data_IF_854528622875
#
_entry.id   IF_854528622875
#
_cell.length_a   1.000
_cell.length_b   1.000
_cell.length_c   1.000
_cell.angle_alpha   90.00
_cell.angle_beta   90.00
_cell.angle_gamma   90.00
#
_symmetry.space_group_name_H-M   'P 1'
#
loop_
_entity.id
_entity.type
_entity.pdbx_description
1 polymer ?
#
# COMPACT_ATOMS: atom_id res chain seq x y z
N UNK A 1 1.71 9.93 5.17
CA UNK A 1 2.08 8.87 3.92
C UNK A 1 2.57 9.78 2.46
N UNK A 2 3.25 8.91 1.70
CA UNK A 2 3.90 9.70 0.95
C UNK A 2 3.88 8.50 -0.42
N UNK A 3 3.18 8.98 -1.60
CA UNK A 3 3.22 7.69 -2.69
C UNK A 3 4.58 8.28 -3.24
N UNK A 4 5.25 7.34 -3.83
CA UNK A 4 6.54 8.09 -4.78
C UNK A 4 6.39 7.36 -5.83
N UNK A 5 6.31 8.21 -7.53
CA UNK A 5 6.26 7.22 -8.49
C UNK A 5 7.13 7.26 -9.00
N UNK A 6 8.08 6.50 -9.70
CA UNK A 6 9.32 6.50 -10.46
C UNK A 6 9.13 5.46 -11.93
N UNK A 7 10.35 5.66 -12.68
CA UNK A 7 10.20 4.86 -13.91
C UNK A 7 10.40 3.59 -13.81
N UNK A 8 9.73 2.27 -14.64
CA UNK A 8 10.01 1.29 -14.54
C UNK A 8 11.41 0.60 -14.80
N UNK A 9 12.01 1.52 -15.48
CA UNK A 9 13.59 0.91 -15.79
C UNK A 9 14.55 1.60 -15.05
N UNK A 10 14.46 2.43 -13.77
CA UNK A 10 15.23 2.82 -12.15
C UNK A 10 15.49 1.36 -11.98
N UNK A 11 17.05 1.15 -11.76
CA UNK A 11 17.39 0.07 -10.54
C UNK A 11 17.37 0.20 -9.64
N UNK A 12 16.41 -1.39 -9.44
CA UNK A 12 15.50 -1.69 -7.86
C UNK A 12 17.33 -1.35 -6.50
N UNK A 13 18.07 -2.05 -6.84
CA UNK A 13 18.96 -1.80 -5.95
C UNK A 13 19.79 -0.43 -6.01
N UNK A 14 19.62 0.42 -6.66
CA UNK A 14 19.71 1.83 -6.53
C UNK A 14 18.97 2.35 -5.68
N UNK A 15 17.69 2.17 -6.16
CA UNK A 15 16.01 2.69 -5.37
C UNK A 15 16.22 2.12 -3.86
N UNK A 16 16.95 1.06 -3.67
CA UNK A 16 16.84 0.72 -2.19
C UNK A 16 17.82 1.21 -1.18
N UNK A 17 18.71 0.79 -1.99
CA UNK A 17 20.33 1.85 -1.16
C UNK A 17 19.67 3.64 -1.35
N UNK A 18 19.08 4.38 -2.13
CA UNK A 18 18.80 5.40 -2.33
C UNK A 18 17.67 5.74 -1.04
N UNK A 19 16.94 4.58 -0.60
CA UNK A 19 15.71 5.07 0.07
C UNK A 19 16.34 4.62 1.85
N UNK A 20 16.75 3.83 1.77
CA UNK A 20 17.30 2.97 3.21
C UNK A 20 18.37 4.06 3.38
N UNK A 21 19.64 3.75 2.72
CA UNK A 21 20.81 4.48 3.52
C UNK A 21 20.57 5.68 3.30
N UNK A 22 20.73 6.21 2.60
CA UNK A 22 20.23 8.03 2.27
C UNK A 22 18.96 8.69 2.77
N UNK A 23 17.81 8.45 2.18
CA UNK A 23 16.64 9.22 2.53
C UNK A 23 16.14 8.82 4.04
N UNK A 24 16.32 7.42 4.44
CA UNK A 24 15.69 6.96 5.88
C UNK A 24 16.78 7.23 6.89
N UNK A 25 18.18 7.72 6.81
CA UNK A 25 19.28 8.14 8.06
C UNK A 25 18.33 9.78 8.16
N UNK A 26 18.50 10.36 6.89
CA UNK A 26 17.86 11.99 6.97
C UNK A 26 16.43 12.21 7.74
N UNK A 27 15.44 11.20 7.64
CA UNK A 27 14.15 11.55 8.05
C UNK A 27 14.34 10.86 9.24
N UNK A 28 15.33 10.40 9.86
CA UNK A 28 15.20 9.60 11.34
C UNK A 28 15.74 10.92 12.04
N UNK A 29 16.79 11.01 10.94
CA UNK A 29 17.61 12.69 11.86
C UNK A 29 16.94 13.86 12.16
N UNK A 30 15.52 13.46 11.66
CA UNK A 30 14.45 14.71 12.20
C UNK A 30 13.17 14.41 13.19
N UNK A 31 13.90 13.17 13.72
CA UNK A 31 12.63 12.36 15.07
C UNK A 31 11.17 12.25 15.26
N UNK A 32 11.58 11.73 13.92
CA UNK A 32 9.37 11.12 13.87
C UNK A 32 9.56 10.36 14.90
N UNK A 33 8.20 10.30 15.06
CA UNK A 33 7.22 8.98 16.26
C UNK A 33 7.62 8.02 15.31
N UNK A 34 7.54 7.85 14.27
CA UNK A 34 7.35 6.65 13.49
C UNK A 34 7.81 6.54 12.29
N UNK A 35 8.84 5.63 11.35
CA UNK A 35 8.89 5.82 10.16
C UNK A 35 8.93 4.16 9.83
N UNK A 36 8.23 4.09 8.56
CA UNK A 36 8.39 3.13 7.55
C UNK A 36 8.78 3.21 6.14
N UNK A 37 8.82 2.27 5.16
CA UNK A 37 9.79 2.90 3.99
C UNK A 37 9.15 1.21 3.15
N UNK A 38 7.91 1.55 2.24
CA UNK A 38 7.54 0.38 1.73
C UNK A 38 8.29 0.34 0.00
N UNK A 39 8.80 -0.51 -0.48
CA UNK A 39 9.96 -0.46 -1.52
C UNK A 39 9.29 -1.44 -2.77
N UNK A 40 9.46 -1.14 -3.80
CA UNK A 40 9.38 -1.92 -5.04
C UNK A 40 11.46 -2.83 -5.26
N UNK A 41 11.53 -3.34 -4.45
CA UNK A 41 12.96 -3.97 -4.99
C UNK A 41 12.98 -4.94 -5.62
N UNK A 42 14.32 -5.55 -5.29
CA UNK A 42 14.61 -7.10 -5.75
C UNK A 42 13.72 -8.24 -5.71
N UNK A 43 12.96 -8.06 -4.06
CA UNK A 43 12.49 -9.07 -3.34
C UNK A 43 10.89 -8.96 -4.06
N UNK A 44 10.49 -7.73 -4.35
CA UNK A 44 9.15 -7.45 -4.09
C UNK A 44 8.69 -7.54 -5.87
N UNK A 45 8.92 -8.93 -6.67
CA UNK A 45 8.84 -8.75 -8.23
C UNK A 45 7.52 -9.68 -8.24
N UNK A 46 6.90 -10.24 -7.73
CA UNK A 46 5.90 -10.63 -7.91
C UNK A 46 4.84 -9.53 -8.73
N UNK A 47 4.07 -10.21 -9.85
CA UNK A 47 2.64 -9.45 -10.47
C UNK A 47 1.80 -9.05 -9.87
N UNK A 48 1.26 -8.20 -9.27
CA UNK A 48 -0.38 -8.05 -9.20
C UNK A 48 -1.33 -8.57 -10.60
N UNK A 49 -2.82 -8.94 -9.31
CA UNK A 49 -3.56 -9.02 -10.58
C UNK A 49 -3.87 -7.77 -11.45
N UNK A 50 -4.16 -6.52 -10.49
CA UNK A 50 -3.99 -5.32 -11.28
C UNK A 50 -3.41 -4.86 -12.61
N UNK A 51 -3.72 -4.42 -13.28
CA UNK A 51 -2.91 -3.67 -14.47
C UNK A 51 -2.50 -2.20 -14.23
N UNK A 52 -1.15 -1.78 -14.17
CA UNK A 52 -0.79 -0.95 -14.23
C UNK A 52 -0.92 -0.06 -15.84
N UNK A 53 -1.52 0.66 -16.53
CA UNK A 53 -1.77 1.73 -17.75
C UNK A 53 -0.18 1.71 -18.01
N UNK A 54 0.12 1.76 -19.38
CA UNK A 54 1.45 1.58 -20.51
C UNK A 54 1.88 3.25 -19.87
N UNK A 55 1.14 4.04 -20.01
CA UNK A 55 1.18 5.50 -19.78
C UNK A 55 1.22 5.78 -18.53
N UNK A 56 1.31 5.01 -17.52
CA UNK A 56 1.12 5.88 -16.36
C UNK A 56 2.93 4.77 -15.30
N UNK A 57 3.30 6.08 -14.87
CA UNK A 57 4.23 5.66 -14.00
C UNK A 57 3.89 4.67 -12.60
N UNK A 58 4.83 3.69 -12.35
CA UNK A 58 4.14 2.38 -11.19
C UNK A 58 4.63 3.51 -9.62
N UNK A 59 3.82 3.41 -8.88
CA UNK A 59 4.45 4.00 -7.17
C UNK A 59 5.54 2.81 -6.85
N UNK A 60 6.27 3.29 -6.55
CA UNK A 60 7.94 2.27 -6.51
C UNK A 60 8.25 2.65 -4.94
N UNK A 61 7.76 3.34 -4.22
CA UNK A 61 8.00 3.74 -3.09
C UNK A 61 6.82 3.97 -2.35
N UNK A 62 7.00 3.90 -0.92
CA UNK A 62 5.51 4.58 0.12
C UNK A 62 6.59 5.09 1.12
N UNK A 63 6.02 5.96 1.79
CA UNK A 63 6.76 6.46 3.25
C UNK A 63 5.67 7.11 3.62
N UNK A 64 5.91 6.33 5.11
CA UNK A 64 5.00 6.22 5.87
C UNK A 64 5.69 7.04 7.37
N UNK A 65 4.89 8.23 7.79
CA UNK A 65 5.65 9.07 8.58
C UNK A 65 4.52 9.11 9.61
N UNK A 66 4.96 9.05 11.02
CA UNK A 66 3.95 9.47 12.17
C UNK A 66 4.99 10.36 13.15
N UNK A 67 3.54 11.47 12.49
CA UNK A 67 4.24 13.27 13.50
C UNK A 67 3.56 13.33 14.42
N UNK A 68 4.19 13.94 15.51
CA UNK A 68 2.99 14.22 16.72
C UNK A 68 2.16 15.76 16.17
N UNK A 69 2.87 16.32 15.22
CA UNK A 69 2.32 17.73 15.13
C UNK A 69 2.32 17.66 13.05
N UNK A 70 1.72 17.59 12.15
CA UNK A 70 1.20 17.46 10.99
C UNK A 70 1.96 18.80 10.47
N UNK A 71 2.12 20.31 10.94
CA UNK A 71 2.65 21.19 10.57
C UNK A 71 4.46 21.29 10.76
N UNK A 72 4.68 19.97 11.36
CA UNK A 72 6.12 19.72 11.26
C UNK A 72 6.99 18.99 10.10
N UNK A 73 5.70 18.43 9.29
CA UNK A 73 6.16 17.70 7.92
C UNK A 73 7.20 18.17 6.97
N UNK A 74 7.16 20.01 6.55
CA UNK A 74 8.21 20.19 6.19
C UNK A 74 9.43 20.05 6.08
N UNK A 75 10.23 19.83 6.75
CA UNK A 75 11.52 19.27 6.71
C UNK A 75 11.63 17.77 6.28
N UNK A 76 10.92 16.93 6.28
CA UNK A 76 10.54 15.75 5.96
C UNK A 76 10.23 15.85 4.28
N UNK A 77 9.00 16.39 4.04
CA UNK A 77 8.73 16.79 2.20
C UNK A 77 9.88 17.45 1.53
N UNK A 78 11.05 18.21 2.41
CA UNK A 78 12.17 18.94 1.52
C UNK A 78 13.19 17.28 1.64
N UNK A 79 13.25 16.50 1.90
CA UNK A 79 14.15 15.27 1.70
C UNK A 79 13.37 14.48 1.19
N UNK A 80 12.04 14.21 1.30
CA UNK A 80 11.38 13.27 0.00
C UNK A 80 11.02 14.16 -1.40
N UNK A 81 11.25 15.64 -1.47
CA UNK A 81 11.08 15.85 -2.69
C UNK A 81 12.51 15.99 -3.31
N UNK A 82 13.67 15.94 -2.77
CA UNK A 82 14.74 15.51 -4.20
C UNK A 82 14.84 14.61 -4.82
N UNK A 83 13.86 13.47 -4.31
CA UNK A 83 14.29 12.36 -4.72
C UNK A 83 12.71 11.57 -5.58
N UNK A 84 12.92 11.02 -6.75
CA UNK A 84 12.05 10.51 -7.44
C UNK A 84 11.40 11.78 -8.75
N UNK A 85 10.63 11.33 -9.34
CA UNK A 85 9.83 12.11 -10.30
C UNK A 85 8.48 12.92 -9.98
N UNK A 86 7.76 11.99 -9.47
CA UNK A 86 6.27 12.41 -8.54
C UNK A 86 6.41 11.98 -7.37
N UNK A 87 5.31 12.67 -6.91
CA UNK A 87 4.86 12.25 -5.73
C UNK A 87 3.64 13.03 -5.11
N UNK A 88 3.11 12.45 -3.79
CA UNK A 88 2.04 12.48 -3.52
C UNK A 88 2.21 12.51 -1.87
N UNK A 89 1.95 13.41 -1.21
CA UNK A 89 1.57 13.14 0.22
C UNK A 89 0.36 12.49 0.41
N UNK A 90 -0.27 12.23 1.87
CA UNK A 90 -1.78 12.41 2.11
C UNK A 90 -1.71 12.49 3.68
N UNK A 91 -2.52 13.18 4.34
CA UNK A 91 -2.88 12.69 5.83
C UNK A 91 -4.14 11.59 5.70
N UNK A 92 -3.82 10.43 6.29
CA UNK A 92 -4.63 9.21 6.19
C UNK A 92 -4.99 8.71 7.79
N UNK A 93 -6.15 8.19 8.36
CA UNK A 93 -6.19 7.59 9.43
C UNK A 93 -6.00 6.15 9.52
N UNK A 94 -4.78 5.79 10.03
CA UNK A 94 -4.76 4.26 9.89
C UNK A 94 -5.57 3.35 10.80
N UNK A 95 -6.14 2.54 10.69
CA UNK A 95 -6.80 1.05 10.97
C UNK A 95 -5.98 0.14 10.46
N UNK A 96 -5.64 -0.52 11.48
CA UNK A 96 -4.59 -2.28 12.06
C UNK A 96 -6.02 -2.99 11.93
N UNK A 97 -6.41 -4.01 11.04
CA UNK A 97 -6.74 -4.68 11.04
C UNK A 97 -6.83 -5.92 11.41
N UNK A 98 -5.86 -6.78 10.78
CA UNK A 98 -4.31 -7.57 11.46
C UNK A 98 -3.29 -7.39 11.46
N UNK A 99 -2.46 -7.52 12.54
CA UNK A 99 -1.24 -7.13 12.42
C UNK A 99 -0.13 -7.66 12.38
N UNK A 100 -0.52 -9.14 12.22
CA UNK A 100 0.56 -10.61 11.77
C UNK A 100 1.61 -10.61 12.79
N UNK A 101 2.68 -11.00 12.49
CA UNK A 101 3.98 -11.12 13.17
C UNK A 101 4.78 -10.08 13.62
N UNK A 102 5.08 -9.70 14.65
CA UNK A 102 6.41 -8.73 14.74
C UNK A 102 7.18 -8.03 13.46
N UNK A 103 7.08 -6.94 12.98
CA UNK A 103 8.03 -6.86 12.08
C UNK A 103 9.23 -6.72 12.45
N UNK A 104 10.76 -6.81 12.32
CA UNK A 104 11.82 -6.34 12.46
C UNK A 104 12.36 -4.76 12.64
N UNK A 105 12.80 -4.09 12.85
CA UNK A 105 13.76 -2.83 12.83
C UNK A 105 14.64 -3.12 11.72
N UNK A 106 14.78 -2.25 11.05
CA UNK A 106 16.17 -1.94 9.71
C UNK A 106 16.50 -3.10 9.44
N UNK A 107 14.99 -4.06 9.07
CA UNK A 107 15.57 -5.10 8.12
C UNK A 107 13.95 -5.43 7.64
N UNK A 108 13.97 -5.69 6.31
CA UNK A 108 12.80 -6.24 5.89
C UNK A 108 12.09 -7.21 6.57
N UNK A 109 10.77 -6.82 6.69
CA UNK A 109 9.58 -7.87 7.21
C UNK A 109 9.45 -9.16 6.47
N UNK A 110 9.11 -10.42 7.16
CA UNK A 110 8.92 -11.42 6.22
C UNK A 110 7.86 -11.63 5.11
N UNK A 111 7.94 -12.22 4.57
CA UNK A 111 6.18 -12.41 3.51
C UNK A 111 6.86 -11.31 2.41
N UNK A 112 5.31 -10.56 1.27
CA UNK A 112 5.23 -10.10 0.37
C UNK A 112 4.29 -8.68 0.93
N UNK A 113 4.32 -7.54 0.80
CA UNK A 113 3.19 -7.10 0.69
C UNK A 113 2.84 -5.99 -0.46
N UNK A 114 1.50 -5.72 -0.51
CA UNK A 114 0.85 -5.48 -1.52
C UNK A 114 0.28 -4.06 -1.14
N UNK A 115 0.54 -2.67 -1.68
CA UNK A 115 0.26 -1.63 -1.48
C UNK A 115 -1.16 -1.07 -2.36
N UNK A 116 -2.20 -0.87 -2.12
CA UNK A 116 -3.22 -1.33 -3.31
C UNK A 116 -3.90 0.72 -3.05
N UNK A 117 -4.26 1.42 -4.05
CA UNK A 117 -5.08 2.61 -3.87
C UNK A 117 -5.81 2.71 -4.82
N UNK A 118 -6.98 3.23 -4.19
CA UNK A 118 -8.51 3.67 -4.91
C UNK A 118 -8.87 4.85 -4.84
N UNK A 119 -9.69 5.05 -5.65
CA UNK A 119 -10.79 6.54 -5.10
C UNK A 119 -11.95 5.47 -5.01
N UNK A 120 -13.00 6.21 -3.73
CA UNK A 120 -14.02 6.12 -3.60
C UNK A 120 -15.20 5.79 -4.93
N UNK A 121 -15.84 4.73 -4.79
CA UNK A 121 -16.99 4.76 -5.93
C UNK A 121 -17.60 5.93 -5.86
N UNK A 122 -18.11 6.96 -7.14
CA UNK A 122 -19.09 7.75 -6.75
C UNK A 122 -20.60 7.77 -6.72
N UNK A 123 -20.55 6.19 -6.61
CA UNK A 123 -22.07 6.01 -5.63
C UNK A 123 -22.50 5.96 -4.49
N UNK A 124 -21.12 6.02 -3.74
CA UNK A 124 -21.03 6.19 -2.03
C UNK A 124 -20.60 7.36 -1.56
N UNK A 125 -21.47 7.65 -0.43
CA UNK A 125 -21.28 8.55 0.15
C UNK A 125 -20.26 8.57 1.49
N UNK A 126 -19.53 8.99 2.40
CA UNK A 126 -18.78 8.36 3.40
C UNK A 126 -19.30 7.84 4.02
N UNK A 127 -20.83 7.35 5.14
CA UNK A 127 -20.68 6.46 5.39
C UNK A 127 -21.57 5.25 5.06
N UNK A 128 -21.68 5.53 3.90
CA UNK A 128 -21.77 3.76 2.87
C UNK A 128 -20.48 3.39 2.54
N UNK A 129 -19.54 4.20 2.22
CA UNK A 129 -18.37 4.21 1.86
C UNK A 129 -17.90 3.14 3.61
N UNK A 130 -17.24 3.59 4.46
CA UNK A 130 -16.90 3.49 5.61
C UNK A 130 -17.73 2.22 5.96
N UNK A 131 -19.08 2.20 5.40
CA UNK A 131 -20.06 0.98 6.12
C UNK A 131 -19.38 -0.49 4.94
N UNK A 132 -19.29 -0.25 3.74
CA UNK A 132 -19.16 -1.09 2.97
C UNK A 132 -17.50 -1.68 3.39
N UNK A 133 -16.81 -1.27 3.12
CA UNK A 133 -15.47 -1.25 3.32
C UNK A 133 -15.01 -1.75 4.81
N UNK A 134 -15.35 -1.51 6.14
CA UNK A 134 -15.40 -1.77 7.48
C UNK A 134 -16.16 -2.34 7.79
N UNK A 135 -16.91 -2.35 6.77
CA UNK A 135 -18.19 -3.57 7.66
C UNK A 135 -18.59 -4.59 7.18
N UNK A 136 -17.99 -4.84 5.64
CA UNK A 136 -18.25 -5.66 4.73
C UNK A 136 -17.08 -6.22 4.28
N UNK A 137 -16.53 -5.30 3.31
CA UNK A 137 -15.21 -6.13 2.67
C UNK A 137 -14.17 -6.88 3.68
N UNK A 138 -13.87 -5.92 4.35
CA UNK A 138 -12.44 -6.54 5.27
C UNK A 138 -12.88 -7.49 6.10
N UNK A 139 -14.31 -7.74 6.92
CA UNK A 139 -14.64 -9.36 7.55
C UNK A 139 -14.65 -9.86 6.71
N UNK A 140 -15.14 -9.83 5.57
CA UNK A 140 -15.25 -10.91 4.10
C UNK A 140 -13.97 -11.27 3.30
N UNK A 141 -12.83 -10.38 2.81
CA UNK A 141 -11.55 -10.80 2.65
C UNK A 141 -10.40 -11.32 3.22
N UNK A 142 -10.38 -10.81 5.10
CA UNK A 142 -10.20 -11.25 5.95
C UNK A 142 -10.59 -13.05 6.44
N UNK A 143 -11.66 -13.42 6.12
CA UNK A 143 -11.85 -14.88 5.43
C UNK A 143 -11.56 -15.79 4.50
N UNK A 144 -12.05 -15.22 3.71
CA UNK A 144 -11.21 -15.84 2.07
C UNK A 144 -9.81 -15.47 1.91
N UNK A 145 -9.08 -14.79 2.36
CA UNK A 145 -7.60 -14.71 2.21
C UNK A 145 -6.71 -14.86 3.44
N UNK A 146 -5.42 -15.61 3.21
CA UNK A 146 -5.09 -16.06 3.99
C UNK A 146 -3.46 -15.11 4.67
N UNK A 147 -3.91 -13.67 4.37
CA UNK A 147 -3.13 -12.64 4.49
C UNK A 147 -2.64 -12.73 6.15
N UNK A 148 -1.43 -12.22 6.33
CA UNK A 148 -0.73 -11.94 7.82
C UNK A 148 -0.71 -10.57 8.30
N UNK A 149 -0.92 -9.32 7.49
CA UNK A 149 -1.42 -8.46 7.57
C UNK A 149 -2.43 -7.72 7.09
N UNK A 150 -2.81 -6.71 7.50
CA UNK A 150 -4.12 -5.86 6.76
C UNK A 150 -3.89 -4.70 7.38
N UNK A 151 -3.90 -2.96 6.51
CA UNK A 151 -3.86 -1.99 7.11
C UNK A 151 -4.67 -1.17 6.30
N UNK A 152 -5.47 -0.77 6.68
CA UNK A 152 -6.53 0.44 5.67
C UNK A 152 -6.09 1.66 6.48
N UNK A 153 -5.42 2.54 5.34
CA UNK A 153 -5.18 3.85 5.92
C UNK A 153 -5.99 4.71 4.50
N UNK A 154 -7.53 5.18 5.41
CA UNK A 154 -8.40 5.81 5.12
C UNK A 154 -7.59 7.17 4.82
N UNK A 155 -7.97 8.02 3.43
CA UNK A 155 -7.39 9.35 3.18
C UNK A 155 -8.08 10.27 3.46
N UNK A 156 -7.29 11.23 4.19
CA UNK A 156 -8.26 12.43 5.20
C UNK A 156 -8.42 13.18 4.01
N UNK A 157 -7.39 13.84 4.07
CA UNK A 157 -7.02 14.76 2.08
C UNK A 157 -5.68 14.73 1.89
N UNK A 158 -5.27 14.93 0.11
CA UNK A 158 -4.12 15.15 0.07
C UNK A 158 -3.08 15.99 0.54
N UNK A 159 -1.78 16.32 0.33
CA UNK A 159 -1.41 17.44 1.23
C UNK A 159 -0.41 18.17 0.28
N UNK A 160 -0.12 17.40 -1.36
CA UNK A 160 0.54 17.92 -1.75
C UNK A 160 -0.45 18.32 -3.10
N UNK A 161 -0.25 19.83 -4.16
CA UNK A 161 -0.71 20.09 -5.29
C UNK A 161 -0.57 19.21 -6.24
N UNK A 162 -1.52 18.55 -6.79
CA UNK A 162 -1.57 18.00 -8.11
C UNK A 162 -2.09 16.16 -7.58
N UNK A 163 -2.22 15.88 -6.03
CA UNK A 163 -2.07 14.01 -5.65
C UNK A 163 -3.33 13.97 -6.02
N UNK A 164 -3.84 12.83 -6.84
CA UNK A 164 -4.70 11.76 -6.95
C UNK A 164 -5.61 11.69 -6.10
N UNK A 165 -6.75 11.81 -6.90
CA UNK A 165 -7.65 12.02 -5.24
C UNK A 165 -8.56 10.42 -4.72
N UNK A 166 -7.53 10.00 -4.19
CA UNK A 166 -7.20 8.49 -3.68
C UNK A 166 -8.13 8.40 -2.44
N UNK A 167 -9.39 7.60 -2.59
CA UNK A 167 -9.80 7.52 -1.11
C UNK A 167 -9.17 6.96 -0.08
N UNK A 168 -8.57 6.08 -0.28
CA UNK A 168 -7.62 4.60 0.26
C UNK A 168 -6.33 4.63 -0.18
N UNK A 169 -5.80 4.17 0.64
CA UNK A 169 -4.35 3.30 0.83
C UNK A 169 -4.59 1.99 1.37
N UNK A 170 -4.09 0.92 1.42
CA UNK A 170 -4.22 -0.77 1.57
C UNK A 170 -3.11 -1.30 1.66
N UNK A 171 -2.52 -1.56 2.83
CA UNK A 171 -1.45 -2.81 2.91
C UNK A 171 -1.85 -4.06 3.29
N UNK A 172 -1.23 -4.74 2.42
CA UNK A 172 -1.73 -6.04 2.67
C UNK A 172 -0.29 -7.15 2.43
N UNK A 173 -0.12 -7.74 3.55
CA UNK A 173 1.12 -8.44 3.74
C UNK A 173 0.53 -9.75 3.32
N UNK A 174 1.66 -10.34 2.42
CA UNK A 174 0.90 -11.93 2.35
C UNK A 174 2.25 -12.89 2.74
N UNK A 175 1.66 -14.06 3.03
CA UNK A 175 3.22 -15.05 3.15
C UNK A 175 4.21 -14.90 2.44
N UNK A 176 4.02 -14.92 1.33
CA UNK A 176 5.00 -15.48 0.16
C UNK A 176 4.62 -14.84 -1.02
N UNK A 177 5.48 -14.75 -1.82
CA UNK A 177 4.99 -14.07 -3.37
C UNK A 177 3.87 -14.88 -3.77
N UNK A 178 3.43 -16.85 -3.90
CA UNK A 178 2.65 -17.36 -4.75
C UNK A 178 1.69 -17.09 -3.85
N UNK A 179 1.63 -16.55 -3.05
CA UNK A 179 0.36 -15.90 -2.51
C UNK A 179 -0.25 -15.17 -3.13
N UNK A 180 0.19 -14.11 -4.56
CA UNK A 180 -0.06 -13.11 -5.08
C UNK A 180 -0.79 -14.00 -6.35
N UNK A 181 0.13 -14.68 -6.66
CA UNK A 181 0.54 -15.40 -8.00
C UNK A 181 -0.79 -16.79 -7.95
N UNK A 182 -0.51 -17.21 -7.43
CA UNK A 182 -1.50 -18.74 -7.21
C UNK A 182 -3.06 -18.26 -6.73
N UNK A 183 -3.65 -17.99 -7.27
CA UNK A 183 -5.04 -18.42 -6.89
C UNK A 183 -5.78 -19.58 -5.92
N UNK A 184 -5.30 -20.47 -5.76
CA UNK A 184 -5.36 -21.61 -4.62
C UNK A 184 -4.59 -20.99 -3.55
N UNK A 185 -3.44 -20.20 -3.12
CA UNK A 185 -3.33 -20.05 -1.97
C UNK A 185 -3.79 -18.82 -2.21
N UNK A 186 -3.59 -17.81 -2.82
CA UNK A 186 -4.58 -16.19 -2.55
C UNK A 186 -5.71 -16.82 -1.82
N UNK A 187 -6.50 -17.51 -2.20
CA UNK A 187 -8.05 -18.24 -1.39
C UNK A 187 -7.65 -18.98 -0.54
N UNK A 188 -6.64 -19.64 -0.20
CA UNK A 188 -6.80 -20.78 0.73
C UNK A 188 -7.47 -22.06 0.35
N UNK A 189 -7.57 -22.42 -0.63
CA UNK A 189 -8.75 -23.65 -1.31
C UNK A 189 -8.34 -24.23 -2.71
N UNK A 190 -8.29 -25.39 -2.88
CA UNK A 190 -8.12 -26.33 -4.06
C UNK A 190 -8.93 -26.43 -4.88
N UNK A 191 -10.39 -26.31 -3.96
CA UNK A 191 -11.65 -26.69 -4.78
C UNK A 191 -11.81 -25.42 -5.32
N UNK A 192 -11.94 -25.93 -7.22
CA UNK A 192 -11.91 -24.75 -8.02
C UNK A 192 -13.03 -23.92 -7.77
N UNK A 193 -14.31 -24.44 -7.60
CA UNK A 193 -15.67 -24.36 -7.49
C UNK A 193 -15.69 -23.29 -6.23
N UNK A 194 -15.33 -23.58 -5.46
CA UNK A 194 -15.56 -22.58 -3.99
C UNK A 194 -14.17 -21.80 -4.59
N UNK A 195 -12.97 -21.68 -5.23
CA UNK A 195 -12.25 -20.73 -5.81
C UNK A 195 -12.88 -19.48 -6.07
N UNK A 196 -13.49 -20.41 -7.68
CA UNK A 196 -14.38 -19.17 -8.34
C UNK A 196 -15.43 -18.44 -7.66
N UNK A 197 -15.76 -18.87 -6.85
CA UNK A 197 -16.72 -18.24 -6.08
C UNK A 197 -16.33 -17.12 -5.21
N UNK A 198 -15.72 -17.93 -4.42
CA UNK A 198 -14.50 -16.56 -3.49
C UNK A 198 -14.49 -15.60 -4.58
N UNK A 199 -13.47 -15.78 -5.66
CA UNK A 199 -13.08 -14.29 -6.22
C UNK A 199 -14.06 -13.61 -6.92
N UNK A 200 -15.51 -14.40 -7.32
CA UNK A 200 -16.82 -13.67 -8.16
C UNK A 200 -16.65 -12.69 -6.65
N UNK A 201 -17.47 -12.83 -5.37
CA UNK A 201 -17.69 -12.58 -4.44
C UNK A 201 -16.90 -10.69 -3.97
N UNK A 202 -15.26 -11.50 -4.41
CA UNK A 202 -14.21 -10.36 -4.12
C UNK A 202 -14.60 -9.12 -5.29
N UNK A 203 -14.32 -9.40 -6.48
CA UNK A 203 -14.33 -8.66 -7.32
C UNK A 203 -15.96 -7.73 -6.92
N UNK A 204 -16.86 -8.42 -7.09
CA UNK A 204 -18.29 -7.74 -6.77
C UNK A 204 -18.07 -6.48 -5.74
N UNK A 205 -17.60 -7.19 -4.68
CA UNK A 205 -17.18 -6.24 -3.44
C UNK A 205 -16.56 -5.38 -3.98
N UNK A 206 -15.33 -5.29 -4.47
CA UNK A 206 -14.26 -4.55 -4.52
C UNK A 206 -15.20 -3.34 -5.99
N UNK A 207 -15.66 -3.96 -6.51
CA UNK A 207 -16.49 -2.88 -7.80
C UNK A 207 -17.55 -2.55 -7.56
N UNK A 208 -18.34 -2.62 -6.23
CA UNK A 208 -19.30 -1.60 -5.00
C UNK A 208 -18.29 -0.23 -4.37
N UNK A 209 -16.84 -0.46 -4.07
CA UNK A 209 -16.30 -0.33 -3.05
C UNK A 209 -15.49 1.24 -3.90
N UNK A 210 -15.06 0.84 -5.03
CA UNK A 210 -13.60 1.57 -5.76
C UNK A 210 -14.30 1.81 -7.16
N UNK A 211 -13.69 2.88 -7.64
CA UNK A 211 -13.69 3.26 -9.42
C UNK A 211 -12.62 2.22 -9.50
N UNK A 212 -13.16 1.32 -10.03
CA UNK A 212 -12.41 0.26 -10.63
C UNK A 212 -11.25 0.90 -11.44
N UNK A 213 -11.47 1.85 -12.44
CA UNK A 213 -10.51 2.50 -13.12
C UNK A 213 -9.04 3.04 -12.00
N UNK A 214 -9.64 3.52 -11.31
CA UNK A 214 -8.18 4.24 -10.64
C UNK A 214 -7.45 3.30 -9.58
N UNK A 215 -7.99 1.67 -9.23
CA UNK A 215 -7.46 0.89 -8.80
C UNK A 215 -6.59 0.73 -9.16
N UNK A 216 -5.20 0.61 -8.30
CA UNK A 216 -3.82 0.63 -8.83
C UNK A 216 -3.02 -0.46 -7.65
N UNK A 217 -2.42 -1.49 -7.90
CA UNK A 217 -1.96 -2.40 -6.75
C UNK A 217 -0.54 -2.76 -7.32
N UNK A 218 0.55 -2.43 -5.94
CA UNK A 218 1.74 -2.86 -6.63
C UNK A 218 2.41 -3.55 -5.60
N UNK A 219 3.12 -4.84 -5.90
CA UNK A 219 4.15 -5.11 -5.00
C UNK A 219 5.35 -4.92 -4.16
N UNK A 220 5.58 -4.83 -2.60
CA UNK A 220 6.70 -4.14 -1.63
C UNK A 220 7.34 -4.87 -0.88
N UNK A 221 8.58 -4.38 -0.11
CA UNK A 221 9.37 -4.94 0.34
C UNK A 221 9.16 -3.47 1.61
N UNK A 222 8.64 -4.30 2.77
CA UNK A 222 7.92 -3.42 3.98
C UNK A 222 9.33 -3.09 5.07
N UNK A 223 9.59 -1.88 5.18
CA UNK A 223 10.94 -1.77 6.20
C UNK A 223 10.00 -0.99 7.33
N UNK A 224 10.43 -1.07 8.66
CA UNK A 224 10.12 -0.67 9.60
C UNK A 224 11.25 -0.05 9.98
N UNK A 225 11.70 1.36 10.17
CA UNK A 225 12.85 1.82 10.45
C UNK A 225 13.04 2.51 11.82
N UNK A 226 11.49 2.79 12.60
CA UNK A 226 11.47 2.99 13.96
C UNK A 226 10.37 2.64 14.42
#
# INVERSE_FOLDING_TARGET
MYLMWDRPSRDRVELRETMLDDVADRLRALDPAGLSIDLDDDDATAPTGVPTPDDELPIRAVVSLWLDNLDDRGPFEAILFEQGIRRAGYLVTESLYSDGPARPIDERAPGLMTVTVFDRSLRLDDEAFFGLWYGHQSPMSEWMQPRVRYVRNAVVRALTPGAPPYAAIVEETWPSPEHITDPSLAFGTEDPDVMGENIRIMLDSVSLLAEMETLRSFTMSDYRLT
#
